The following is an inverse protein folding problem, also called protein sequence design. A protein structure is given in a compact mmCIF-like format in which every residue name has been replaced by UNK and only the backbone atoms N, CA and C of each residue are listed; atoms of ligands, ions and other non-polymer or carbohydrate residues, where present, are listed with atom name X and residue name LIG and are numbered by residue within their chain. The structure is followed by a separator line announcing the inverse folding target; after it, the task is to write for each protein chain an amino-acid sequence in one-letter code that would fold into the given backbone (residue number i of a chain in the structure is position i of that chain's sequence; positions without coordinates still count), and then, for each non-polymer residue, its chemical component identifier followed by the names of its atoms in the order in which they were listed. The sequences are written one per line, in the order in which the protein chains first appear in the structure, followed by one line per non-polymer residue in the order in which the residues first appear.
data_IF_017583018379
#
_entry.id   IF_017583018379
#
_cell.length_a   1.000
_cell.length_b   1.000
_cell.length_c   1.000
_cell.angle_alpha   90.00
_cell.angle_beta   90.00
_cell.angle_gamma   90.00
#
_symmetry.space_group_name_H-M   'P 1'
#
loop_
_entity.id
_entity.type
_entity.pdbx_description
1 polymer ?
#
# COMPACT_ATOMS: atom_id res chain seq x y z
N UNK A 1 -4.67 -19.66 13.20
CA UNK A 1 -3.85 -21.09 12.73
C UNK A 1 -2.92 -19.88 12.17
N UNK A 2 -1.75 -20.75 12.60
CA UNK A 2 0.05 -20.69 12.57
C UNK A 2 0.52 -21.37 11.64
N UNK A 3 1.53 -21.51 10.92
CA UNK A 3 2.31 -22.19 9.55
C UNK A 3 3.77 -21.27 9.37
N UNK A 4 4.41 -21.93 9.59
CA UNK A 4 5.63 -22.07 9.55
C UNK A 4 6.07 -21.83 8.14
N UNK A 5 6.71 -20.89 7.24
CA UNK A 5 7.36 -20.73 6.00
C UNK A 5 8.85 -21.46 5.70
N UNK A 6 9.34 -21.17 7.13
CA UNK A 6 11.09 -21.20 7.05
C UNK A 6 11.54 -21.94 8.05
N UNK A 7 12.69 -22.29 8.03
CA UNK A 7 13.22 -22.60 9.19
C UNK A 7 13.67 -22.06 10.67
N UNK A 8 13.90 -21.25 10.09
CA UNK A 8 13.57 -19.90 11.12
C UNK A 8 12.15 -20.11 12.19
N UNK A 9 11.30 -19.98 11.31
CA UNK A 9 9.46 -20.14 11.90
C UNK A 9 9.46 -21.12 12.23
N UNK A 10 9.63 -22.77 11.72
CA UNK A 10 9.58 -24.00 12.58
C UNK A 10 10.21 -24.13 13.73
N UNK A 11 11.55 -22.96 13.97
CA UNK A 11 12.03 -23.23 15.77
C UNK A 11 11.54 -22.49 16.21
N UNK A 12 10.73 -21.25 16.24
CA UNK A 12 9.55 -20.67 16.95
C UNK A 12 8.64 -21.65 16.87
N UNK A 13 8.01 -22.32 16.15
CA UNK A 13 6.79 -23.12 16.56
C UNK A 13 7.05 -24.04 17.56
N UNK A 14 8.08 -24.83 17.92
CA UNK A 14 8.66 -26.07 18.20
C UNK A 14 9.22 -25.65 19.84
N UNK A 15 9.57 -24.01 20.47
CA UNK A 15 10.00 -23.52 21.28
C UNK A 15 8.12 -22.84 21.74
N UNK A 16 7.33 -23.04 20.63
CA UNK A 16 5.95 -22.37 21.29
C UNK A 16 5.10 -23.80 21.51
N UNK A 17 5.29 -24.62 21.74
CA UNK A 17 4.81 -25.97 20.84
C UNK A 17 3.64 -26.25 22.25
N UNK A 18 4.26 -26.00 23.50
CA UNK A 18 3.29 -26.05 24.79
C UNK A 18 2.23 -25.23 24.88
N UNK A 19 2.22 -23.93 23.92
CA UNK A 19 0.78 -22.99 23.72
C UNK A 19 0.05 -23.04 22.44
N UNK A 20 0.88 -24.35 21.71
CA UNK A 20 -0.01 -24.52 20.47
C UNK A 20 -0.97 -26.04 20.34
N UNK A 21 -1.79 -26.29 19.87
CA UNK A 21 -2.16 -27.66 19.19
C UNK A 21 -2.79 -27.97 17.53
N UNK A 22 -2.68 -29.06 17.48
CA UNK A 22 -2.45 -29.06 15.69
C UNK A 22 -4.34 -28.82 15.54
N UNK A 23 -4.34 -28.08 14.05
CA UNK A 23 -5.59 -28.10 13.61
C UNK A 23 -6.33 -29.16 13.25
N UNK A 24 -7.42 -28.95 13.64
CA UNK A 24 -8.22 -30.44 13.55
C UNK A 24 -8.41 -30.18 11.79
N UNK A 25 -9.58 -31.07 11.58
CA UNK A 25 -9.78 -31.18 9.67
C UNK A 25 -10.47 -29.95 9.07
N UNK A 26 -11.99 -29.72 10.49
CA UNK A 26 -12.84 -29.20 10.84
C UNK A 26 -12.75 -27.88 10.43
N UNK A 27 -11.42 -27.03 11.25
CA UNK A 27 -10.66 -25.91 11.17
C UNK A 27 -10.36 -25.99 10.04
N UNK A 28 -9.48 -26.61 9.39
CA UNK A 28 -8.48 -26.66 8.24
C UNK A 28 -9.61 -26.22 6.78
N UNK A 29 -10.95 -27.27 7.08
CA UNK A 29 -11.87 -26.90 6.30
C UNK A 29 -12.43 -25.59 6.27
N UNK A 30 -12.66 -25.28 7.55
CA UNK A 30 -13.46 -23.79 7.44
C UNK A 30 -12.87 -22.43 7.13
N UNK A 31 -10.88 -22.76 7.41
CA UNK A 31 -9.87 -21.91 6.97
C UNK A 31 -10.30 -21.99 5.14
N UNK A 32 -10.01 -22.97 4.61
CA UNK A 32 -10.24 -23.04 3.06
C UNK A 32 -11.33 -22.57 2.78
N UNK A 33 -12.81 -22.67 3.18
CA UNK A 33 -14.24 -22.01 2.54
C UNK A 33 -14.36 -20.27 3.06
N UNK A 34 -13.87 -20.02 3.69
CA UNK A 34 -13.17 -18.82 4.39
C UNK A 34 -12.28 -17.90 3.23
N UNK A 35 -10.97 -18.82 2.58
CA UNK A 35 -10.42 -18.26 1.92
C UNK A 35 -11.34 -17.97 0.06
N UNK A 36 -11.81 -19.08 -0.14
CA UNK A 36 -12.41 -19.53 -0.69
C UNK A 36 -13.39 -18.26 -1.45
N UNK A 37 -14.49 -17.93 -0.35
CA UNK A 37 -15.13 -17.06 -0.59
C UNK A 37 -14.64 -15.75 -0.29
N UNK A 38 -13.26 -15.52 -0.09
CA UNK A 38 -12.58 -13.98 0.52
C UNK A 38 -12.44 -13.78 -1.50
N UNK A 39 -12.22 -14.80 -2.25
CA UNK A 39 -11.44 -14.53 -3.54
C UNK A 39 -12.81 -14.75 -3.81
N UNK A 40 -13.99 -15.17 -4.25
CA UNK A 40 -15.40 -15.42 -4.94
C UNK A 40 -15.57 -13.63 -4.52
N UNK A 41 -15.70 -13.05 -3.55
CA UNK A 41 -15.97 -11.70 -3.35
C UNK A 41 -15.00 -10.40 -4.02
N UNK A 42 -14.18 -11.20 -3.74
CA UNK A 42 -12.89 -10.51 -4.84
C UNK A 42 -13.08 -10.20 -6.43
N UNK A 43 -13.29 -11.53 -6.58
CA UNK A 43 -13.58 -11.70 -7.87
C UNK A 43 -14.44 -10.92 -8.29
N UNK A 44 -15.69 -10.91 -7.73
CA UNK A 44 -17.28 -10.37 -8.43
C UNK A 44 -17.41 -8.91 -7.83
N UNK A 45 -16.22 -8.27 -6.79
CA UNK A 45 -16.14 -6.94 -6.71
C UNK A 45 -15.44 -6.35 -7.76
N UNK A 46 -14.32 -6.76 -8.27
CA UNK A 46 -13.58 -5.97 -9.34
C UNK A 46 -13.80 -6.75 -10.94
N UNK A 47 -15.24 -7.48 -10.90
CA UNK A 47 -15.32 -7.83 -12.99
C UNK A 47 -15.78 -6.87 -13.28
N UNK A 48 -16.12 -5.87 -12.79
CA UNK A 48 -16.14 -4.50 -14.05
C UNK A 48 -14.57 -3.70 -14.34
N UNK A 49 -13.82 -3.70 -13.30
CA UNK A 49 -12.42 -3.67 -13.34
C UNK A 49 -11.99 -4.40 -14.54
N UNK A 50 -11.37 -3.68 -15.51
CA UNK A 50 -10.36 -4.17 -16.61
C UNK A 50 -8.92 -3.90 -15.92
N UNK A 51 -8.38 -4.69 -15.68
CA UNK A 51 -6.52 -4.35 -14.98
C UNK A 51 -5.82 -5.22 -15.96
N UNK A 52 -4.72 -4.16 -15.94
CA UNK A 52 -3.26 -4.84 -17.00
C UNK A 52 -2.56 -6.25 -16.79
N UNK A 53 -2.62 -7.01 -17.70
CA UNK A 53 -1.76 -8.22 -18.02
C UNK A 53 -0.68 -8.58 -17.61
N UNK A 54 0.14 -7.61 -18.13
CA UNK A 54 1.52 -7.22 -17.98
C UNK A 54 1.79 -5.69 -16.79
N UNK A 55 2.36 -6.08 -15.67
CA UNK A 55 1.68 -5.08 -14.53
C UNK A 55 3.33 -3.92 -14.66
N UNK A 56 4.75 -4.83 -15.11
CA UNK A 56 5.39 -4.18 -15.76
C UNK A 56 5.53 -3.05 -16.93
N UNK A 57 4.23 -2.60 -17.13
CA UNK A 57 4.12 -1.72 -18.40
C UNK A 57 3.72 -0.54 -17.50
N UNK A 58 2.76 -0.52 -16.37
CA UNK A 58 2.14 0.49 -15.82
C UNK A 58 2.91 1.82 -14.86
N UNK A 59 4.23 2.41 -15.50
CA UNK A 59 4.70 3.32 -14.98
C UNK A 59 4.29 4.75 -14.89
N UNK A 60 4.27 5.43 -13.85
CA UNK A 60 3.51 6.92 -13.98
C UNK A 60 4.13 7.40 -15.00
N UNK A 61 5.21 7.23 -15.08
CA UNK A 61 6.72 8.17 -16.24
C UNK A 61 6.30 7.89 -17.14
N UNK A 62 5.49 6.85 -17.55
CA UNK A 62 4.63 6.37 -19.20
C UNK A 62 3.75 7.56 -19.83
N UNK A 63 2.90 7.89 -18.81
CA UNK A 63 1.58 8.87 -18.98
C UNK A 63 1.80 10.09 -18.35
N UNK A 64 1.41 11.27 -19.80
CA UNK A 64 0.70 12.72 -19.91
C UNK A 64 0.80 12.84 -18.19
N UNK A 65 1.37 14.12 -17.72
CA UNK A 65 0.23 15.06 -16.52
C UNK A 65 -0.73 15.15 -16.30
N UNK A 66 -1.29 15.57 -17.16
CA UNK A 66 -2.83 15.98 -17.79
C UNK A 66 -3.03 14.37 -17.06
N UNK A 67 -3.38 13.20 -17.82
CA UNK A 67 -4.13 12.22 -16.83
C UNK A 67 -4.08 12.15 -15.51
N UNK A 68 -2.87 12.40 -14.86
CA UNK A 68 -2.79 12.23 -13.54
C UNK A 68 -3.71 13.26 -12.66
N UNK A 69 -3.20 14.34 -13.29
CA UNK A 69 -4.06 15.35 -13.03
C UNK A 69 -5.40 15.20 -12.95
N UNK A 70 -5.75 14.42 -13.87
CA UNK A 70 -7.38 14.17 -13.87
C UNK A 70 -7.59 12.71 -12.80
N UNK A 71 -6.55 12.05 -12.46
CA UNK A 71 -7.13 11.28 -11.46
C UNK A 71 -6.83 11.59 -10.22
N UNK A 72 -6.25 12.78 -9.79
CA UNK A 72 -6.17 12.71 -8.50
C UNK A 72 -6.73 14.56 -8.27
N UNK A 73 -7.76 14.71 -9.33
CA UNK A 73 -8.13 15.70 -9.35
C UNK A 73 -9.26 15.99 -8.31
N UNK A 74 -9.76 15.12 -7.59
CA UNK A 74 -10.44 15.31 -6.29
C UNK A 74 -9.88 15.04 -4.75
N UNK A 75 -8.51 14.56 -4.67
CA UNK A 75 -7.69 14.43 -3.99
C UNK A 75 -7.71 15.33 -2.77
N UNK A 76 -7.95 15.53 -1.96
CA UNK A 76 -7.43 16.48 -0.85
C UNK A 76 -6.33 15.94 0.25
N UNK A 77 -5.55 15.10 -0.14
CA UNK A 77 -4.28 14.54 0.67
C UNK A 77 -4.73 14.32 1.84
N UNK A 78 -5.91 13.89 2.32
CA UNK A 78 -6.06 13.43 3.73
C UNK A 78 -5.79 11.68 4.63
N UNK A 79 -5.07 11.18 3.62
CA UNK A 79 -4.11 9.73 3.75
C UNK A 79 -5.27 8.78 4.70
N UNK A 80 -6.30 9.41 4.35
CA UNK A 80 -7.65 7.61 4.52
C UNK A 80 -7.24 6.58 4.18
N UNK A 81 -6.77 6.65 2.84
CA UNK A 81 -6.52 5.66 1.90
C UNK A 81 -5.43 5.21 2.10
N UNK A 82 -4.10 4.92 2.77
CA UNK A 82 -3.00 4.80 3.40
C UNK A 82 -3.50 4.39 4.89
N UNK A 83 -3.98 5.06 5.78
CA UNK A 83 -4.42 4.86 7.41
C UNK A 83 -5.17 3.26 7.12
N UNK A 84 -6.40 2.66 6.21
CA UNK A 84 -6.81 1.70 6.02
C UNK A 84 -6.22 0.90 5.21
N UNK A 85 -5.19 0.81 4.60
CA UNK A 85 -4.62 -0.10 3.70
C UNK A 85 -3.53 -0.91 4.35
N UNK A 86 -4.17 -2.27 4.68
CA UNK A 86 -3.15 -2.99 5.37
C UNK A 86 -1.60 -3.65 4.59
N UNK A 87 -1.61 -3.04 3.46
CA UNK A 87 -0.52 -3.14 2.72
C UNK A 87 0.63 -1.93 2.76
N UNK A 88 0.03 -0.74 3.51
CA UNK A 88 0.97 0.41 3.35
C UNK A 88 1.45 0.59 4.69
N UNK A 89 2.82 0.75 5.04
CA UNK A 89 3.61 1.19 6.35
C UNK A 89 4.71 2.09 5.92
N UNK A 90 4.12 3.49 5.61
CA UNK A 90 4.84 4.31 5.40
C UNK A 90 4.60 5.51 7.10
N UNK A 91 5.73 5.18 7.51
CA UNK A 91 5.99 5.68 8.96
C UNK A 91 7.01 6.70 9.42
N UNK A 92 7.30 7.83 9.89
CA UNK A 92 8.41 8.59 10.67
C UNK A 92 8.61 8.06 11.51
N UNK A 93 10.31 8.57 11.72
CA UNK A 93 11.08 8.20 12.97
C UNK A 93 11.01 9.52 13.76
N UNK A 94 10.92 9.85 14.77
CA UNK A 94 10.73 11.06 15.50
C UNK A 94 11.42 11.29 17.31
N UNK A 95 12.84 11.77 17.20
CA UNK A 95 13.80 11.75 18.30
C UNK A 95 12.89 12.54 19.13
N UNK A 96 12.80 12.35 20.68
CA UNK A 96 11.83 13.05 21.57
C UNK A 96 12.92 13.20 23.09
N UNK A 97 12.72 14.40 23.19
CA UNK A 97 13.96 14.50 24.83
C UNK A 97 12.32 13.74 25.70
N UNK A 98 12.83 12.65 26.49
CA UNK A 98 12.04 12.11 27.79
C UNK A 98 12.66 12.61 28.97
N UNK A 99 13.91 12.75 28.86
CA UNK A 99 14.58 13.86 30.58
C UNK A 99 15.89 14.96 30.19
N UNK A 100 16.23 15.24 30.93
CA UNK A 100 17.51 16.52 31.00
C UNK A 100 18.49 15.77 30.10
N UNK A 101 19.14 14.97 30.37
CA UNK A 101 20.48 14.00 29.17
C UNK A 101 19.87 12.87 28.28
N UNK A 102 18.14 12.65 27.88
CA UNK A 102 17.38 11.26 27.68
C UNK A 102 17.08 11.67 26.43
N UNK A 103 17.16 10.64 25.27
CA UNK A 103 16.03 11.01 24.25
C UNK A 103 16.19 9.54 23.88
N UNK A 104 14.62 9.27 23.20
CA UNK A 104 13.74 8.32 22.73
C UNK A 104 13.72 8.21 21.24
N UNK A 105 13.96 7.67 20.77
CA UNK A 105 13.52 7.42 18.83
C UNK A 105 12.17 6.89 18.75
N UNK A 106 10.87 7.64 18.62
CA UNK A 106 9.78 6.25 18.44
C UNK A 106 9.40 6.53 16.69
N UNK A 107 8.47 5.28 16.77
CA UNK A 107 7.96 5.07 15.27
C UNK A 107 6.95 5.43 15.16
N UNK A 108 6.34 6.78 14.46
CA UNK A 108 4.93 6.99 14.44
C UNK A 108 4.41 6.38 13.03
N UNK A 109 3.08 5.55 12.99
CA UNK A 109 2.57 6.25 11.51
C UNK A 109 2.21 7.24 10.91
N UNK A 110 2.35 7.07 9.81
CA UNK A 110 1.92 8.43 8.94
C UNK A 110 1.97 7.86 7.21
N UNK A 111 1.65 8.93 6.54
CA UNK A 111 1.30 9.20 5.22
C UNK A 111 1.85 9.82 4.35
N UNK A 112 2.46 8.92 3.42
CA UNK A 112 3.08 9.63 2.19
C UNK A 112 2.52 10.66 1.21
N UNK A 113 1.16 10.67 1.67
CA UNK A 113 0.29 11.51 0.70
C UNK A 113 0.35 12.87 1.73
N UNK A 114 0.72 13.24 2.93
CA UNK A 114 1.72 14.16 3.46
C UNK A 114 2.03 15.51 2.40
N UNK A 115 2.20 16.17 3.24
CA UNK A 115 2.88 17.20 2.31
C UNK A 115 4.40 17.08 3.02
N UNK A 116 5.00 16.72 4.72
CA UNK A 116 5.92 16.74 5.22
C UNK A 116 6.75 15.81 5.44
N UNK A 117 5.86 13.99 4.66
CA UNK A 117 6.68 12.79 4.70
C UNK A 117 7.89 12.53 4.31
N UNK A 118 7.89 13.43 2.62
CA UNK A 118 9.65 13.45 1.69
C UNK A 118 9.68 14.62 2.20
N UNK A 119 10.05 15.69 3.06
CA UNK A 119 10.88 16.54 3.45
C UNK A 119 11.88 15.84 3.91
N UNK A 120 13.14 16.41 3.25
CA UNK A 120 14.57 16.11 4.02
C UNK A 120 15.16 17.08 4.56
N UNK A 121 16.07 16.89 5.52
CA UNK A 121 16.86 17.57 6.43
C UNK A 121 17.54 18.92 5.33
N UNK A 122 17.46 19.56 5.41
CA UNK A 122 18.22 21.45 4.75
C UNK A 122 18.44 22.32 5.48
N UNK A 123 19.18 23.46 5.09
CA UNK A 123 19.76 24.59 5.90
C UNK A 123 18.50 25.25 6.73
N UNK A 124 19.18 25.74 7.96
CA UNK A 124 17.97 26.18 8.92
C UNK A 124 17.58 27.47 8.50
N UNK A 125 16.27 27.78 7.93
CA UNK A 125 15.50 29.06 7.74
C UNK A 125 15.62 28.88 5.80
N UNK A 126 15.77 27.62 5.57
CA UNK A 126 15.41 27.70 3.75
C UNK A 126 14.19 26.76 4.01
N UNK A 127 13.51 26.89 2.54
CA UNK A 127 12.69 25.59 1.92
C UNK A 127 13.43 24.63 1.92
N UNK A 128 13.03 23.56 2.88
CA UNK A 128 13.60 21.88 2.88
C UNK A 128 13.10 21.35 1.41
N UNK A 129 14.20 20.93 0.94
CA UNK A 129 14.21 20.05 -0.43
C UNK A 129 12.75 18.69 0.02
N UNK A 130 12.38 18.35 -0.96
CA UNK A 130 11.73 17.29 -0.98
C UNK A 130 11.10 17.09 -2.27
N UNK A 131 11.38 15.93 -2.87
CA UNK A 131 11.71 15.26 -3.89
C UNK A 131 10.38 14.84 -4.50
N UNK A 132 9.24 14.74 -3.72
CA UNK A 132 7.54 14.69 -3.71
C UNK A 132 7.35 15.95 -3.11
N UNK A 133 7.46 17.38 -3.71
CA UNK A 133 6.69 18.11 -3.39
C UNK A 133 5.66 18.27 -3.50
N UNK A 134 5.40 17.87 -4.91
CA UNK A 134 3.64 17.93 -5.76
C UNK A 134 2.87 16.99 -5.79
N UNK A 135 1.33 17.78 -5.62
CA UNK A 135 0.81 16.34 -4.74
C UNK A 135 0.22 15.36 -6.03
N UNK A 136 0.93 15.42 -7.21
CA UNK A 136 1.12 14.68 -8.07
C UNK A 136 1.62 13.46 -7.60
N UNK A 137 3.22 14.33 -7.66
CA UNK A 137 4.09 13.64 -7.56
C UNK A 137 4.13 12.06 -6.55
N UNK A 138 3.43 12.59 -5.33
CA UNK A 138 2.90 11.84 -3.96
C UNK A 138 2.16 10.89 -4.59
N UNK A 139 1.29 11.20 -5.28
CA UNK A 139 0.13 10.13 -6.50
C UNK A 139 0.30 9.27 -6.90
N UNK A 140 1.27 9.89 -7.36
CA UNK A 140 2.44 8.60 -8.46
C UNK A 140 2.93 7.55 -7.59
N UNK A 141 3.97 8.10 -6.54
CA UNK A 141 4.12 7.46 -5.64
C UNK A 141 3.74 6.35 -5.16
N UNK A 142 2.40 6.90 -4.76
CA UNK A 142 1.52 5.77 -3.77
C UNK A 142 0.66 4.13 -4.97
N UNK A 143 0.46 5.21 -6.37
CA UNK A 143 0.75 3.86 -7.38
C UNK A 143 1.66 3.36 -7.78
N UNK A 144 2.60 3.31 -8.13
CA UNK A 144 4.33 3.09 -8.15
C UNK A 144 4.39 1.65 -7.00
N UNK A 145 3.72 2.71 -5.85
CA UNK A 145 4.40 1.47 -4.83
C UNK A 145 3.45 0.43 -4.96
N UNK A 146 2.15 0.85 -5.34
CA UNK A 146 1.61 -0.71 -5.14
C UNK A 146 1.40 -1.78 -6.55
N UNK A 147 1.81 -0.90 -7.51
CA UNK A 147 1.83 -2.04 -8.81
C UNK A 147 3.37 -2.22 -9.73
N UNK A 148 4.29 -1.09 -9.16
CA UNK A 148 5.73 -1.36 -9.55
C UNK A 148 6.68 -1.48 -8.56
N UNK A 149 6.94 -0.91 -7.58
CA UNK A 149 7.96 -1.64 -6.12
C UNK A 149 7.58 -2.39 -6.00
N UNK A 150 6.49 -2.86 -5.57
CA UNK A 150 5.94 -3.79 -4.34
C UNK A 150 6.25 -5.50 -5.18
N UNK A 151 6.00 -5.45 -6.77
CA UNK A 151 6.30 -6.84 -7.47
C UNK A 151 7.71 -6.77 -7.79
N UNK A 152 8.86 -5.87 -8.03
CA UNK A 152 9.95 -5.66 -7.99
C UNK A 152 10.76 -5.95 -6.69
N UNK A 153 10.20 -5.73 -5.33
CA UNK A 153 11.02 -5.51 -4.35
C UNK A 153 10.69 -7.53 -3.41
N UNK A 154 9.42 -7.69 -3.94
CA UNK A 154 8.12 -9.13 -3.26
C UNK A 154 7.90 -9.92 -3.88
N UNK A 155 8.11 -9.81 -5.72
CA UNK A 155 7.29 -10.71 -6.61
C UNK A 155 5.90 -10.73 -6.32
N UNK A 156 5.49 -9.80 -5.76
CA UNK A 156 3.73 -9.77 -5.76
C UNK A 156 3.77 -8.11 -5.64
N UNK A 157 2.09 -7.83 -6.23
CA UNK A 157 1.22 -6.79 -6.17
C UNK A 157 1.15 -6.26 -4.54
N UNK A 158 1.72 -5.21 -4.40
CA UNK A 158 1.25 -4.34 -2.86
C UNK A 158 -0.89 -4.07 -3.15
N UNK A 159 -1.57 -4.74 -3.45
CA UNK A 159 -2.55 -4.31 -3.82
C UNK A 159 -3.27 -5.86 -4.03
N UNK A 160 -4.47 -6.06 -3.65
CA UNK A 160 -5.23 -7.13 -3.74
C UNK A 160 -6.83 -6.96 -4.28
N UNK A 161 -6.89 -5.60 -4.39
CA UNK A 161 -8.07 -5.13 -4.95
C UNK A 161 -9.52 -5.18 -4.12
N UNK A 162 -8.85 -4.90 -2.45
CA UNK A 162 -9.89 -4.84 -1.68
C UNK A 162 -11.22 -3.45 -1.62
N UNK A 163 -10.80 -2.40 -2.32
CA UNK A 163 -11.74 -1.37 -2.84
C UNK A 163 -12.04 -0.70 -1.11
N UNK A 164 -11.21 -0.88 -0.03
CA UNK A 164 -11.19 -0.31 1.33
C UNK A 164 -10.38 1.09 1.09
N UNK A 165 -9.74 1.33 0.36
CA UNK A 165 -9.31 3.49 -0.45
C UNK A 165 -10.16 3.80 -0.99
N UNK A 166 -11.36 3.50 -1.63
CA UNK A 166 -12.17 3.60 -2.29
C UNK A 166 -13.29 4.58 -1.01
N UNK A 167 -13.56 3.23 -0.44
CA UNK A 167 -14.55 3.39 0.25
C UNK A 167 -14.71 4.57 1.22
N UNK A 168 -12.81 4.87 2.35
CA UNK A 168 -13.19 5.81 2.74
C UNK A 168 -12.36 7.35 1.93
N UNK A 169 -12.36 7.56 0.91
CA UNK A 169 -12.04 8.45 -0.11
C UNK A 169 -13.21 9.30 -0.12
N UNK A 170 -12.90 11.06 0.45
CA UNK A 170 -13.91 11.87 0.29
C UNK A 170 -14.07 11.91 -0.77
N UNK A 171 -12.86 12.08 -1.84
CA UNK A 171 -13.05 12.59 -3.16
C UNK A 171 -13.59 11.37 -4.22
N UNK A 172 -13.94 10.15 -3.86
CA UNK A 172 -14.44 8.94 -4.84
C UNK A 172 -13.16 8.46 -5.63
N UNK A 173 -11.88 8.74 -4.93
CA UNK A 173 -10.75 7.82 -5.54
C UNK A 173 -10.56 6.59 -5.39
N UNK A 174 -10.98 5.34 -6.47
CA UNK A 174 -10.41 4.04 -6.03
C UNK A 174 -9.47 3.45 -7.21
N UNK A 175 -8.46 3.15 -6.49
CA UNK A 175 -7.46 2.84 -7.17
C UNK A 175 -7.39 1.56 -8.32
N UNK A 176 -8.34 1.13 -7.58
CA UNK A 176 -8.99 0.19 -8.53
C UNK A 176 -9.04 0.44 -9.90
N UNK A 177 -9.75 1.64 -9.98
CA UNK A 177 -10.29 2.26 -11.10
C UNK A 177 -9.01 3.17 -11.95
N UNK A 178 -8.60 3.97 -11.03
CA UNK A 178 -6.94 4.56 -11.63
C UNK A 178 -6.52 3.61 -12.26
N UNK A 179 -6.35 2.31 -11.69
CA UNK A 179 -5.52 0.99 -12.72
C UNK A 179 -6.03 0.63 -13.83
N UNK A 180 -7.68 0.26 -13.96
CA UNK A 180 -8.38 0.52 -15.07
C UNK A 180 -8.17 1.58 -16.43
N UNK A 181 -8.06 2.44 -15.81
CA UNK A 181 -7.99 3.78 -16.47
C UNK A 181 -6.62 4.17 -17.19
N UNK A 182 -5.85 3.58 -16.89
CA UNK A 182 -4.30 3.67 -16.86
C UNK A 182 -3.79 2.48 -17.74
N UNK A 183 -4.47 1.05 -17.43
CA UNK A 183 -4.78 0.29 -18.75
C UNK A 183 -5.24 0.63 -19.90
N UNK A 184 -5.68 1.21 -19.50
CA UNK A 184 -6.72 1.99 -21.75
C UNK A 184 -6.32 2.69 -21.55
N UNK A 185 -5.32 3.43 -21.38
CA UNK A 185 -4.51 4.98 -21.79
C UNK A 185 -3.36 4.21 -22.44
N UNK A 186 -2.57 3.28 -21.69
CA UNK A 186 -2.05 2.69 -22.34
C UNK A 186 -2.06 1.91 -23.57
N UNK A 187 -3.44 1.07 -23.55
CA UNK A 187 -3.79 0.26 -25.00
C UNK A 187 -3.81 1.78 -26.29
N UNK A 188 -4.48 3.06 -25.98
CA UNK A 188 -4.68 3.56 -26.95
C UNK A 188 -3.25 4.57 -27.36
N UNK A 189 -2.49 4.30 -26.74
CA UNK A 189 -1.22 4.80 -26.76
C UNK A 189 0.16 4.03 -26.95
N UNK A 190 -0.18 2.79 -27.41
CA UNK A 190 0.67 1.52 -28.10
C UNK A 190 0.74 1.41 -29.25
#
# INVERSE_FOLDING_TARGET
MVVAGTEAGERVLSEAASLLRDATAEQLEARRAMRDAARERLETQNADYDFPEDWAANLPETLDELFWRMELARCVQCGGCTNVCPQCYCFLLVDQRVGEDAYERAREWDSCQFTGYSEMAGPPGTVKPDPRREHMSKFQHRFAHKFWYSPLMLGALGCVGCGRCGDTCPGAIDLRRVLSNVNKELAEHA
#
